data_IF_948493473125
#
_entry.id   IF_948493473125
#
_cell.length_a   1.000
_cell.length_b   1.000
_cell.length_c   1.000
_cell.angle_alpha   90.00
_cell.angle_beta   90.00
_cell.angle_gamma   90.00
#
_symmetry.space_group_name_H-M   'P 1'
#
loop_
_entity.id
_entity.type
_entity.pdbx_description
1 polymer ?
#
# COMPACT_ATOMS: atom_id res chain seq x y z
N UNK A 1 17.39 34.70 1.83
CA UNK A 1 17.61 33.60 0.32
C UNK A 1 18.64 32.48 0.52
N UNK A 2 18.02 31.33 0.84
CA UNK A 2 18.90 30.04 1.35
C UNK A 2 17.63 28.97 1.54
N UNK A 3 16.21 29.03 1.12
CA UNK A 3 14.99 28.33 0.92
C UNK A 3 14.96 27.51 0.26
N UNK A 4 15.16 27.96 -0.91
CA UNK A 4 14.17 27.35 -2.11
C UNK A 4 15.19 25.91 -2.25
N UNK A 5 16.33 25.65 -2.19
CA UNK A 5 17.30 24.44 -2.71
C UNK A 5 16.72 23.05 -2.27
N UNK A 6 15.59 22.67 -1.66
CA UNK A 6 15.86 20.68 -1.22
C UNK A 6 14.73 20.52 -1.84
N UNK A 7 13.66 20.84 -2.26
CA UNK A 7 12.09 20.15 -2.81
C UNK A 7 12.07 20.45 -4.05
N UNK A 8 12.42 19.74 -4.57
CA UNK A 8 11.70 18.65 -6.38
C UNK A 8 12.62 18.29 -7.09
N UNK A 9 12.64 16.85 -7.12
CA UNK A 9 11.55 16.01 -7.84
C UNK A 9 11.38 14.36 -6.74
N UNK A 10 10.59 14.11 -6.33
CA UNK A 10 10.68 12.90 -5.59
C UNK A 10 10.20 12.66 -4.79
N UNK A 11 9.35 13.17 -4.11
CA UNK A 11 9.32 14.02 -2.06
C UNK A 11 9.87 12.63 -1.44
N UNK A 12 10.26 11.45 -1.46
CA UNK A 12 10.33 10.47 -0.27
C UNK A 12 10.81 9.49 -1.32
N UNK A 13 12.54 9.12 -1.31
CA UNK A 13 12.83 8.31 -2.38
C UNK A 13 12.54 6.76 -1.31
N UNK A 14 12.08 5.81 -2.22
CA UNK A 14 11.93 4.12 -1.79
C UNK A 14 12.94 3.42 -2.09
N UNK A 15 13.88 3.04 -1.03
CA UNK A 15 14.86 1.81 -1.13
C UNK A 15 14.13 0.16 -1.97
N UNK A 16 14.78 0.25 -3.17
CA UNK A 16 14.13 -0.74 -4.14
C UNK A 16 14.41 -2.34 -3.20
N UNK A 17 15.74 -2.22 -2.55
CA UNK A 17 16.07 -3.36 -1.79
C UNK A 17 14.93 -3.90 -0.77
N UNK A 18 14.36 -2.99 0.12
CA UNK A 18 13.88 -2.82 0.76
C UNK A 18 12.24 -3.25 0.58
N UNK A 19 11.75 -2.53 -0.44
CA UNK A 19 10.40 -2.57 -1.58
C UNK A 19 10.88 -4.49 -1.74
N UNK A 20 11.96 -5.00 -2.38
CA UNK A 20 12.59 -6.48 -3.13
C UNK A 20 11.59 -6.93 -1.76
N UNK A 21 12.31 -6.83 -1.06
CA UNK A 21 12.47 -7.95 0.44
C UNK A 21 11.28 -8.09 0.93
N UNK A 22 10.60 -7.06 1.26
CA UNK A 22 9.17 -7.22 1.72
C UNK A 22 8.43 -7.85 0.09
N UNK A 23 8.16 -7.91 -0.54
CA UNK A 23 7.41 -8.23 -2.08
C UNK A 23 7.71 -9.95 -2.12
N UNK A 24 9.57 -10.30 -2.21
CA UNK A 24 9.69 -11.25 -1.90
C UNK A 24 9.41 -12.22 -0.68
N UNK A 25 8.95 -11.57 0.70
CA UNK A 25 9.09 -12.19 1.74
C UNK A 25 7.72 -12.24 2.39
N UNK A 26 6.92 -11.59 1.97
CA UNK A 26 5.56 -11.14 2.48
C UNK A 26 4.54 -12.35 1.93
N UNK A 27 4.55 -13.20 1.23
CA UNK A 27 3.34 -14.07 1.35
C UNK A 27 2.72 -13.38 0.34
N UNK A 28 0.95 -13.81 1.26
CA UNK A 28 -0.30 -12.68 0.62
C UNK A 28 -0.03 -11.04 0.59
N UNK A 29 -0.22 -10.89 -0.63
CA UNK A 29 -0.48 -9.05 -0.06
C UNK A 29 -2.04 -8.88 -0.95
N UNK A 30 -2.14 -8.16 -0.26
CA UNK A 30 -3.42 -7.09 -0.40
C UNK A 30 -3.35 -5.41 -1.02
N UNK A 31 -3.65 -5.40 -2.04
CA UNK A 31 -3.15 -3.51 -2.44
C UNK A 31 -4.42 -2.83 -2.37
N UNK A 32 -4.51 -1.69 -1.49
CA UNK A 32 -5.17 -0.31 -1.82
C UNK A 32 -5.54 0.70 -2.51
N UNK A 33 -6.12 1.53 -3.34
CA UNK A 33 -6.25 2.26 -3.49
C UNK A 33 -7.22 3.39 -3.22
N UNK A 34 -6.89 4.14 -3.09
CA UNK A 34 -7.50 5.32 -2.86
C UNK A 34 -7.26 7.32 -3.16
N UNK A 35 -8.14 7.56 -4.21
CA UNK A 35 -8.21 9.33 -4.49
C UNK A 35 -8.86 10.33 -4.05
N UNK A 36 -8.09 11.34 -3.68
CA UNK A 36 -9.21 12.02 -2.80
C UNK A 36 -8.49 13.91 -3.14
N UNK A 37 -9.57 15.02 -3.66
CA UNK A 37 -8.98 16.29 -3.70
C UNK A 37 -8.83 17.40 -2.91
N UNK A 38 -9.00 18.59 -2.69
CA UNK A 38 -9.07 19.44 -2.01
C UNK A 38 -8.63 19.65 -0.53
N UNK A 39 -9.03 20.20 0.09
CA UNK A 39 -8.17 20.34 1.88
C UNK A 39 -7.95 19.34 2.40
N UNK A 40 -8.98 17.99 2.40
CA UNK A 40 -8.91 17.20 3.31
C UNK A 40 -7.95 15.74 2.32
N UNK A 41 -7.68 16.30 1.14
CA UNK A 41 -7.34 15.15 0.40
C UNK A 41 -6.81 14.13 0.96
N UNK A 42 -5.48 14.56 1.44
CA UNK A 42 -4.47 13.49 2.39
C UNK A 42 -4.99 12.30 3.21
N UNK A 43 -5.75 12.40 4.13
CA UNK A 43 -7.05 11.94 4.68
C UNK A 43 -7.95 11.13 4.59
N UNK A 44 -8.51 11.73 3.37
CA UNK A 44 -9.76 11.07 2.51
C UNK A 44 -9.13 9.92 1.26
N UNK A 45 -7.84 10.21 0.60
CA UNK A 45 -7.09 9.32 0.00
C UNK A 45 -6.87 7.99 0.50
N UNK A 46 -6.41 8.07 1.74
CA UNK A 46 -5.93 6.80 2.77
C UNK A 46 -7.50 6.05 2.88
N UNK A 47 -8.16 7.27 3.81
CA UNK A 47 -9.63 6.43 3.77
C UNK A 47 -10.16 5.39 2.81
N UNK A 48 -10.17 6.01 1.64
CA UNK A 48 -10.47 5.47 0.63
C UNK A 48 -10.04 4.20 0.11
N UNK A 49 -8.74 4.39 0.37
CA UNK A 49 -7.53 3.23 0.34
C UNK A 49 -7.92 1.76 1.02
N UNK A 50 -7.73 2.24 2.12
CA UNK A 50 -8.11 1.61 3.35
C UNK A 50 -9.16 0.44 3.07
N UNK A 51 -10.51 1.03 2.82
CA UNK A 51 -12.18 0.89 2.48
C UNK A 51 -11.94 0.21 1.20
N UNK A 52 -11.22 0.04 0.45
CA UNK A 52 -11.00 -0.21 -0.88
C UNK A 52 -11.70 -1.80 -1.11
N UNK A 53 -12.62 -2.72 -1.80
CA UNK A 53 -12.92 -3.83 -2.07
C UNK A 53 -11.39 -5.24 -1.92
N UNK A 54 -10.54 -4.31 -2.46
CA UNK A 54 -8.94 -5.04 -3.07
C UNK A 54 -8.24 -5.18 -1.39
N UNK A 55 -8.81 -4.30 -0.15
CA UNK A 55 -8.42 -4.99 0.92
C UNK A 55 -9.50 -5.44 1.93
N UNK A 56 -10.19 -5.93 1.84
CA UNK A 56 -11.21 -6.42 2.22
C UNK A 56 -11.48 -7.92 3.34
N UNK A 57 -10.01 -7.37 4.22
CA UNK A 57 -9.82 -8.40 5.17
C UNK A 57 -9.52 -7.79 6.49
N UNK A 58 -8.91 -8.50 7.24
CA UNK A 58 -8.30 -7.77 8.70
C UNK A 58 -6.91 -7.82 8.11
N UNK A 59 -6.44 -6.56 8.76
CA UNK A 59 -4.87 -5.83 8.42
C UNK A 59 -4.46 -5.97 9.69
N UNK A 60 -4.87 -6.00 10.56
CA UNK A 60 -4.26 -5.99 12.16
C UNK A 60 -2.97 -6.79 12.30
N UNK A 61 -2.72 -7.98 12.14
CA UNK A 61 -2.18 -9.23 11.63
C UNK A 61 -1.44 -8.64 10.70
N UNK A 62 -0.64 -7.91 10.16
CA UNK A 62 0.04 -7.96 8.27
C UNK A 62 1.18 -7.22 9.01
N UNK A 63 2.37 -8.35 8.50
CA UNK A 63 3.53 -8.10 9.04
C UNK A 63 4.69 -6.76 8.25
N UNK A 64 4.01 -6.36 7.27
CA UNK A 64 4.79 -5.41 6.48
C UNK A 64 3.84 -4.58 5.41
N UNK A 65 3.62 -2.93 5.49
CA UNK A 65 3.10 -2.40 4.55
C UNK A 65 4.53 -2.06 3.39
N UNK A 66 3.82 -1.38 2.53
CA UNK A 66 4.24 -0.44 1.42
C UNK A 66 3.05 0.67 1.04
N UNK A 67 3.44 1.83 1.65
CA UNK A 67 2.71 2.59 1.37
C UNK A 67 3.39 4.12 0.35
N UNK A 68 3.08 4.17 -1.58
CA UNK A 68 3.13 5.24 -2.04
C UNK A 68 1.88 6.49 -2.27
N UNK A 69 2.65 7.86 -1.74
CA UNK A 69 1.63 8.61 -1.96
C UNK A 69 2.10 9.58 -3.15
N UNK A 70 1.07 9.59 -4.25
CA UNK A 70 1.27 10.28 -5.26
C UNK A 70 0.41 11.75 -5.18
N UNK A 71 0.72 12.91 -5.38
CA UNK A 71 0.00 14.36 -4.80
C UNK A 71 0.60 15.05 -6.67
N UNK A 72 -0.12 16.30 -6.12
CA UNK A 72 -0.32 17.49 -7.32
C UNK A 72 0.91 18.39 -6.82
N UNK A 73 1.67 19.11 -7.50
CA UNK A 73 1.98 19.86 -6.99
C UNK A 73 2.21 21.34 -5.86
N UNK A 74 1.14 21.00 -5.15
CA UNK A 74 0.27 21.39 -4.19
C UNK A 74 0.73 20.85 -3.15
N UNK A 75 1.08 18.99 -3.32
CA UNK A 75 1.67 18.48 -2.06
C UNK A 75 2.52 18.65 -0.73
N UNK A 76 2.14 18.62 0.55
CA UNK A 76 3.28 18.98 1.16
C UNK A 76 3.47 17.41 2.08
N UNK A 77 5.15 17.70 2.72
CA UNK A 77 5.81 16.87 3.09
C UNK A 77 4.47 16.23 3.77
N UNK A 78 3.86 16.98 5.05
CA UNK A 78 3.03 16.97 5.98
C UNK A 78 1.72 16.13 5.83
N UNK A 79 1.33 16.41 4.39
CA UNK A 79 -0.05 15.92 3.95
C UNK A 79 0.66 14.14 3.63
N UNK A 80 1.53 14.16 3.09
CA UNK A 80 2.15 12.84 2.83
C UNK A 80 2.60 12.18 4.26
N UNK A 81 3.29 12.67 5.19
CA UNK A 81 3.45 11.71 6.80
C UNK A 81 2.21 11.28 6.68
N UNK A 82 1.11 12.07 7.15
CA UNK A 82 -0.22 12.32 7.70
C UNK A 82 -0.86 10.82 7.35
N UNK A 83 -0.70 10.29 6.08
CA UNK A 83 -1.61 9.41 5.06
C UNK A 83 -0.55 7.81 6.19
N UNK A 84 0.79 8.02 6.17
CA UNK A 84 1.56 7.06 6.75
C UNK A 84 1.15 6.59 8.08
N UNK A 85 0.88 7.95 9.29
CA UNK A 85 0.43 8.26 10.39
C UNK A 85 -0.94 7.21 10.65
N UNK A 86 -1.91 7.42 9.55
CA UNK A 86 -3.11 6.93 9.65
C UNK A 86 -3.14 4.79 9.21
N UNK A 87 -2.01 4.89 8.27
CA UNK A 87 -1.83 3.30 8.31
C UNK A 87 -1.04 2.95 9.34
N UNK A 88 -0.49 3.43 10.23
CA UNK A 88 0.62 2.69 11.01
C UNK A 88 -0.40 2.31 12.37
N UNK A 89 -1.45 3.47 12.56
CA UNK A 89 -1.90 2.96 13.70
C UNK A 89 -3.34 1.67 13.54
N UNK A 90 -3.28 0.97 12.15
CA UNK A 90 -4.03 0.30 11.89
C UNK A 90 -3.50 -0.96 11.86
N UNK A 91 -2.06 -0.92 11.84
CA UNK A 91 -1.35 -2.30 11.50
C UNK A 91 -0.79 -2.78 13.11
N UNK A 92 -0.11 -3.88 13.11
CA UNK A 92 0.61 -4.44 14.18
C UNK A 92 1.85 -3.76 14.73
N UNK A 93 1.80 -3.21 15.94
CA UNK A 93 2.97 -2.27 16.65
C UNK A 93 4.31 -2.95 16.02
N UNK A 94 4.24 -4.21 15.37
CA UNK A 94 6.04 -4.59 15.00
C UNK A 94 6.02 -4.57 13.32
N UNK A 95 5.11 -4.37 12.80
CA UNK A 95 4.68 -4.32 11.11
C UNK A 95 6.14 -3.14 10.77
N UNK A 96 6.33 -3.78 9.96
CA UNK A 96 7.62 -2.86 9.08
C UNK A 96 6.55 -2.28 8.14
N UNK A 97 6.46 -0.55 8.00
CA UNK A 97 6.47 0.22 7.08
C UNK A 97 7.28 0.40 6.21
N UNK A 98 7.04 0.39 4.91
CA UNK A 98 7.84 1.58 4.06
C UNK A 98 7.16 2.37 3.27
N UNK A 99 7.43 3.28 3.08
CA UNK A 99 6.89 4.04 2.74
C UNK A 99 7.96 5.72 1.76
N UNK A 100 6.84 6.08 0.46
CA UNK A 100 7.50 6.81 -0.18
C UNK A 100 6.49 8.03 -0.85
N UNK A 101 6.77 9.56 -1.22
CA UNK A 101 6.03 10.29 -1.98
C UNK A 101 6.58 10.54 -3.45
N UNK A 102 5.85 10.89 -4.30
CA UNK A 102 5.96 11.32 -5.69
C UNK A 102 5.22 12.48 -5.96
N UNK A 103 5.57 13.84 -6.71
CA UNK A 103 4.88 14.39 -7.37
C UNK A 103 4.39 13.94 -8.59
N UNK A 104 3.39 14.54 -8.88
CA UNK A 104 2.60 13.96 -10.57
C UNK A 104 1.93 15.11 -10.66
N UNK A 105 2.45 16.72 -11.58
CA UNK A 105 1.72 17.87 -11.89
C UNK A 105 0.57 17.32 -12.87
N UNK A 106 0.05 15.86 -13.30
CA UNK A 106 -1.52 16.26 -13.60
C UNK A 106 -2.33 15.57 -12.74
N UNK A 107 -1.64 15.69 -10.85
CA UNK A 107 -2.65 15.51 -10.16
C UNK A 107 -2.98 16.99 -9.53
N UNK A 108 -3.24 18.30 -9.80
CA UNK A 108 -3.67 19.38 -9.64
C UNK A 108 -4.64 19.15 -8.36
N UNK A 109 -4.47 19.46 -7.00
CA UNK A 109 -5.42 19.29 -5.81
C UNK A 109 -5.97 18.07 -5.55
N UNK A 110 -4.97 17.28 -6.23
CA UNK A 110 -5.34 15.59 -6.18
C UNK A 110 -4.47 14.97 -5.28
N UNK A 111 -4.74 13.64 -4.66
CA UNK A 111 -3.43 12.82 -3.93
C UNK A 111 -4.04 11.38 -4.39
N UNK A 112 -3.11 11.05 -4.63
CA UNK A 112 -3.76 9.43 -4.71
C UNK A 112 -2.53 8.57 -3.87
N UNK A 113 -4.01 7.24 -3.12
CA UNK A 113 -2.55 6.38 -1.94
C UNK A 113 -3.24 5.43 -2.45
N UNK A 114 -1.65 4.41 -2.71
CA UNK A 114 -1.57 3.13 -2.94
C UNK A 114 -0.98 2.95 -2.07
N UNK A 115 -1.60 1.77 -1.25
CA UNK A 115 -1.13 0.88 0.05
C UNK A 115 -1.03 -0.87 -0.70
N UNK A 116 -0.22 -1.40 -0.07
CA UNK A 116 0.75 -2.69 -0.56
C UNK A 116 0.82 -3.55 0.90
N UNK A 117 -0.17 -4.61 1.03
CA UNK A 117 -0.12 -5.38 2.55
C UNK A 117 -0.06 -6.04 2.70
N UNK A 118 1.12 -6.72 3.19
CA UNK A 118 1.99 -8.23 3.34
C UNK A 118 1.50 -9.20 4.14
N UNK A 119 2.07 -9.62 4.52
CA UNK A 119 2.21 -11.31 5.82
C UNK A 119 0.38 -11.28 6.45
N UNK A 120 -0.45 -10.89 5.49
CA UNK A 120 -2.24 -10.73 5.98
C UNK A 120 -2.11 -12.43 6.23
N UNK A 121 -3.19 -12.81 6.86
CA UNK A 121 -3.70 -14.04 6.63
C UNK A 121 -5.12 -13.90 6.28
N UNK A 122 -5.25 -14.11 5.14
CA UNK A 122 -7.05 -14.64 4.04
C UNK A 122 -6.78 -16.01 4.21
N UNK A 123 -8.25 -16.13 4.43
CA UNK A 123 -8.99 -17.38 4.75
C UNK A 123 -9.15 -18.29 3.09
N UNK A 124 -9.47 -16.59 2.03
CA UNK A 124 -9.44 -16.87 0.88
C UNK A 124 -8.51 -16.70 -0.17
N UNK A 125 -7.20 -16.20 0.44
CA UNK A 125 -5.97 -16.31 -0.47
C UNK A 125 -5.22 -17.30 -0.24
N UNK A 126 -5.59 -18.89 -0.67
CA UNK A 126 -4.83 -19.80 -0.56
C UNK A 126 -3.95 -19.31 -1.35
N UNK A 127 -2.49 -18.89 -0.94
CA UNK A 127 -1.33 -19.13 -1.34
C UNK A 127 -1.20 -20.98 -1.46
N UNK A 128 -0.69 -20.83 -2.96
CA UNK A 128 -0.46 -22.72 -4.04
C UNK A 128 0.19 -23.03 -2.99
N UNK A 129 -0.31 -23.67 -1.67
CA UNK A 129 0.07 -25.03 -1.28
C UNK A 129 -0.70 -25.60 -1.75
N UNK A 130 0.62 -26.79 -2.72
CA UNK A 130 -0.42 -27.67 -3.64
C UNK A 130 -1.31 -28.21 -3.30
N UNK A 131 -2.78 -28.14 -3.33
CA UNK A 131 -3.45 -29.06 -3.05
C UNK A 131 -3.69 -29.95 -3.95
N UNK A 132 -3.38 -31.43 -3.92
CA UNK A 132 -3.90 -32.50 -5.13
C UNK A 132 -5.14 -32.33 -5.11
N UNK A 133 -5.62 -31.70 -6.55
CA UNK A 133 -6.69 -31.49 -7.23
C UNK A 133 -7.91 -32.58 -7.42
N UNK A 134 -7.24 -33.91 -6.55
CA UNK A 134 -7.77 -34.92 -6.84
C UNK A 134 -9.33 -35.38 -5.66
N UNK A 135 -9.23 -34.35 -5.28
CA UNK A 135 -11.01 -34.99 -4.55
C UNK A 135 -12.27 -33.90 -4.51
N UNK A 136 -12.72 -33.45 -5.85
CA UNK A 136 -14.28 -32.78 -5.83
C UNK A 136 -14.90 -32.97 -7.00
N UNK A 137 -14.07 -33.13 -7.89
CA UNK A 137 -14.55 -33.99 -8.85
C UNK A 137 -14.28 -35.50 -9.39
N UNK A 138 -14.81 -36.23 -9.45
CA UNK A 138 -14.00 -38.01 -9.23
C UNK A 138 -13.85 -38.36 -11.04
N UNK A 139 -12.70 -37.57 -11.41
CA UNK A 139 -12.65 -37.72 -13.39
C UNK A 139 -11.27 -37.96 -13.02
N UNK A 140 -10.85 -39.23 -13.34
CA UNK A 140 -9.44 -39.77 -13.52
C UNK A 140 -8.93 -39.38 -14.85
N UNK A 141 -8.05 -38.59 -15.30
CA UNK A 141 -7.58 -38.99 -16.50
C UNK A 141 -6.57 -39.58 -16.52
N UNK A 142 -6.66 -40.77 -16.87
CA UNK A 142 -6.07 -41.89 -17.66
C UNK A 142 -4.11 -41.22 -18.76
N UNK A 143 -3.45 -42.08 -17.64
CA UNK A 143 -1.72 -41.39 -17.90
C UNK A 143 -1.70 -41.58 -19.78
#
# INVERSE_FOLDING_TARGET
GITELITKPGLVNLDFADVKTIMEKGGVAMIGLGEASGEDKALESVRRALKSPLLDVDISGAKAALVNVTGGPDMTVEEAESVVEEIYGKLDSDARIIWGAMIDPELENTMRTLIIITGVKSPQILGRKGYPLTQKFGIDFVR
#
